data_IF_941040352308
#
_entry.id   IF_941040352308
#
_cell.length_a   1.000
_cell.length_b   1.000
_cell.length_c   1.000
_cell.angle_alpha   90.00
_cell.angle_beta   90.00
_cell.angle_gamma   90.00
#
_symmetry.space_group_name_H-M   'P 1'
#
loop_
_entity.id
_entity.type
_entity.pdbx_description
1 polymer ?
#
# COMPACT_ATOMS: atom_id res chain seq x y z
N UNK A 1 -21.86 7.50 5.16
CA UNK A 1 -21.15 8.33 5.87
C UNK A 1 -19.45 8.39 5.14
N UNK A 2 -19.30 9.16 4.07
CA UNK A 2 -17.80 9.33 3.38
C UNK A 2 -16.67 8.76 4.53
N UNK A 3 -15.90 7.46 3.56
CA UNK A 3 -14.41 7.24 4.20
C UNK A 3 -13.57 8.51 4.81
N UNK A 4 -13.76 9.75 4.31
CA UNK A 4 -13.38 10.59 5.07
C UNK A 4 -13.86 11.41 6.20
N UNK A 5 -15.22 11.30 6.21
CA UNK A 5 -15.94 11.76 7.65
C UNK A 5 -15.30 10.48 8.61
N UNK A 6 -15.46 9.27 8.43
CA UNK A 6 -15.10 8.39 9.20
C UNK A 6 -13.72 8.48 10.07
N UNK A 7 -12.96 8.44 9.08
CA UNK A 7 -11.40 8.72 9.41
C UNK A 7 -11.37 10.38 10.35
N UNK A 8 -11.68 11.18 9.99
CA UNK A 8 -11.67 13.10 10.64
C UNK A 8 -12.89 12.23 12.27
N UNK A 9 -13.71 11.99 12.28
CA UNK A 9 -14.39 11.51 13.49
C UNK A 9 -13.38 10.85 14.49
N UNK A 10 -12.47 9.50 13.84
CA UNK A 10 -11.34 9.04 14.81
C UNK A 10 -10.51 10.24 15.33
N UNK A 11 -10.25 10.63 14.75
CA UNK A 11 -8.81 11.70 14.62
C UNK A 11 -9.20 12.83 15.56
N UNK A 12 -10.73 12.97 15.65
CA UNK A 12 -11.17 13.73 16.88
C UNK A 12 -10.97 13.48 17.65
N UNK A 13 -11.95 12.03 18.33
CA UNK A 13 -11.76 11.28 19.64
C UNK A 13 -10.31 11.12 19.94
N UNK A 14 -9.24 11.80 19.15
CA UNK A 14 -7.88 11.70 19.86
C UNK A 14 -7.48 13.29 20.05
N UNK A 15 -8.56 13.68 20.09
CA UNK A 15 -8.19 14.99 20.55
C UNK A 15 -7.22 15.92 19.39
N UNK A 16 -6.94 15.59 18.21
CA UNK A 16 -6.42 15.89 17.12
C UNK A 16 -8.01 17.08 16.15
N UNK A 17 -7.02 17.72 15.51
CA UNK A 17 -8.09 19.41 14.48
C UNK A 17 -7.67 18.79 13.30
N UNK A 18 -7.92 17.79 12.34
CA UNK A 18 -8.18 17.56 11.12
C UNK A 18 -9.42 18.11 10.17
N UNK A 19 -8.53 18.45 9.37
CA UNK A 19 -9.74 19.36 8.17
C UNK A 19 -9.28 19.00 6.65
N UNK A 20 -9.97 18.91 5.97
CA UNK A 20 -9.98 18.33 4.53
C UNK A 20 -9.52 19.85 3.61
N UNK A 21 -8.37 19.51 3.19
CA UNK A 21 -7.82 20.96 2.35
C UNK A 21 -7.00 20.32 1.79
N UNK A 22 -6.47 20.86 0.07
CA UNK A 22 -5.85 20.59 -0.88
C UNK A 22 -6.38 19.08 -1.43
N UNK A 23 -7.45 18.79 -1.11
CA UNK A 23 -7.63 16.95 -1.30
C UNK A 23 -7.03 15.97 -0.58
N UNK A 24 -6.85 16.25 0.55
CA UNK A 24 -6.45 15.44 1.90
C UNK A 24 -6.94 16.05 3.27
N UNK A 25 -6.92 15.08 3.79
CA UNK A 25 -7.28 15.12 5.26
C UNK A 25 -5.85 15.58 6.03
N UNK A 26 -5.78 16.93 6.57
CA UNK A 26 -4.57 17.54 7.40
C UNK A 26 -4.74 17.33 8.35
N UNK A 27 -3.96 17.16 9.52
CA UNK A 27 -3.67 17.84 10.79
C UNK A 27 -2.56 17.82 11.40
N UNK A 28 -2.22 18.72 12.58
CA UNK A 28 -0.92 18.87 13.10
C UNK A 28 -0.67 17.73 14.28
N UNK A 29 0.95 16.96 14.49
CA UNK A 29 0.70 16.00 15.16
C UNK A 29 1.65 16.64 16.83
N UNK A 30 1.55 15.88 17.85
CA UNK A 30 2.39 16.57 18.83
C UNK A 30 3.30 17.18 18.71
N UNK A 31 4.71 17.08 17.91
CA UNK A 31 5.54 17.74 17.55
C UNK A 31 5.19 18.50 16.58
N UNK A 32 4.38 18.96 16.43
CA UNK A 32 4.06 20.12 15.42
C UNK A 32 4.23 19.89 13.79
N UNK A 33 4.40 18.68 13.05
CA UNK A 33 4.36 18.41 11.75
C UNK A 33 3.22 18.06 11.11
N UNK A 34 3.13 18.50 10.30
CA UNK A 34 1.87 18.29 9.47
C UNK A 34 1.34 16.68 8.78
N UNK A 35 0.88 16.34 9.36
CA UNK A 35 0.46 14.96 8.90
C UNK A 35 -0.97 15.23 7.76
N UNK A 36 -1.00 14.06 6.89
CA UNK A 36 -1.88 14.02 6.02
C UNK A 36 -2.27 12.74 5.50
N UNK A 37 -3.35 12.03 5.02
CA UNK A 37 -3.76 11.58 4.47
C UNK A 37 -4.54 11.94 2.93
N UNK A 38 -4.27 10.72 2.19
CA UNK A 38 -4.77 11.14 0.65
C UNK A 38 -5.60 10.48 0.16
N UNK A 39 -6.27 10.54 -0.87
CA UNK A 39 -8.01 9.44 -1.01
C UNK A 39 -7.33 8.30 -1.24
N UNK A 40 -6.13 8.34 -2.53
CA UNK A 40 -5.46 6.88 -2.60
C UNK A 40 -5.03 6.32 -1.43
N UNK A 41 -4.87 6.88 -0.49
CA UNK A 41 -4.21 6.22 0.76
C UNK A 41 -5.08 5.80 1.94
N UNK A 42 -6.72 5.67 1.16
CA UNK A 42 -7.93 4.68 1.80
C UNK A 42 -7.98 3.59 1.51
N UNK A 43 -8.88 2.73 2.11
CA UNK A 43 -9.22 1.50 1.95
C UNK A 43 -10.30 0.99 2.85
N UNK A 44 -11.75 1.05 1.85
CA UNK A 44 -12.86 0.57 3.10
C UNK A 44 -13.55 -0.48 1.69
N UNK A 45 -13.83 -1.21 3.07
CA UNK A 45 -14.68 -2.73 2.93
C UNK A 45 -16.34 -2.91 4.10
N UNK A 46 -17.12 -2.18 3.64
CA UNK A 46 -18.26 -2.32 4.21
C UNK A 46 -17.48 -1.58 5.62
N UNK A 47 -17.60 -2.52 7.04
CA UNK A 47 -17.56 -2.02 7.99
C UNK A 47 -16.03 -1.58 8.52
N UNK A 48 -15.00 -2.46 7.84
CA UNK A 48 -13.72 -2.12 7.30
C UNK A 48 -13.43 -0.40 7.03
N UNK A 49 -12.38 -0.25 7.80
CA UNK A 49 -11.33 1.34 7.05
C UNK A 49 -10.03 1.07 7.48
N UNK A 50 -9.55 0.90 6.97
CA UNK A 50 -7.63 1.83 6.61
C UNK A 50 -7.62 2.72 6.08
N UNK A 51 -6.57 3.80 6.18
CA UNK A 51 -5.65 4.15 5.87
C UNK A 51 -4.63 4.43 6.45
N UNK A 52 -3.47 5.22 5.33
CA UNK A 52 -2.01 5.26 5.44
C UNK A 52 -1.95 7.29 6.30
N UNK A 53 -1.56 7.54 6.77
CA UNK A 53 -1.25 8.82 7.27
C UNK A 53 0.82 9.08 7.58
N UNK A 54 0.55 10.10 6.72
CA UNK A 54 2.24 10.56 6.74
C UNK A 54 2.54 11.87 6.81
N UNK A 55 3.54 12.71 7.63
CA UNK A 55 3.77 13.57 7.61
C UNK A 55 5.10 14.58 6.29
N UNK A 56 5.10 13.39 5.27
CA UNK A 56 5.94 13.59 4.80
C UNK A 56 7.55 13.57 4.11
N UNK A 57 8.17 13.11 5.84
CA UNK A 57 8.99 12.85 6.39
C UNK A 57 9.21 11.46 6.44
N UNK A 58 9.67 11.36 7.79
CA UNK A 58 10.04 10.43 8.63
C UNK A 58 8.34 8.92 9.50
N UNK A 59 7.67 10.21 9.87
CA UNK A 59 6.38 9.96 10.48
C UNK A 59 5.20 9.04 9.26
N UNK A 60 5.03 7.41 8.71
CA UNK A 60 4.12 6.54 8.27
C UNK A 60 3.77 6.00 9.35
N UNK A 61 2.02 5.85 9.37
CA UNK A 61 1.44 5.31 10.10
C UNK A 61 0.16 4.19 9.13
N UNK A 62 0.34 3.01 9.19
CA UNK A 62 -0.94 2.20 8.42
C UNK A 62 -2.06 2.07 9.87
N UNK A 63 -3.35 2.50 9.62
CA UNK A 63 -4.36 2.27 10.45
C UNK A 63 -5.49 1.63 10.05
N UNK A 64 -6.14 0.67 10.43
CA UNK A 64 -6.87 -0.33 10.17
C UNK A 64 -7.90 -0.28 11.41
N UNK A 65 -8.98 -0.17 10.86
CA UNK A 65 -10.58 0.14 12.29
C UNK A 65 -11.37 -1.41 11.33
N UNK A 66 -11.25 -2.50 12.26
CA UNK A 66 -12.65 -2.78 12.09
C UNK A 66 -13.24 -3.33 13.46
N UNK A 67 -14.63 -3.22 13.24
CA UNK A 67 -15.30 -4.08 14.32
C UNK A 67 -15.29 -3.07 15.85
N UNK A 68 -14.96 -1.63 15.18
CA UNK A 68 -14.38 -0.48 16.52
C UNK A 68 -13.13 -0.66 16.86
N UNK A 69 -12.45 -1.81 16.75
CA UNK A 69 -11.05 -1.75 17.08
C UNK A 69 -10.01 -1.05 16.12
N UNK A 70 -8.98 -0.84 16.61
CA UNK A 70 -7.91 0.15 16.00
C UNK A 70 -6.90 -0.51 16.06
N UNK A 71 -5.90 -0.95 15.14
CA UNK A 71 -4.68 -2.14 15.39
C UNK A 71 -4.11 -0.56 14.32
N UNK A 72 -2.61 -0.66 14.61
CA UNK A 72 -1.82 0.41 14.24
C UNK A 72 -0.68 -0.57 13.97
N UNK A 73 -0.27 -0.20 12.59
CA UNK A 73 1.01 -0.39 12.24
C UNK A 73 1.87 0.24 11.52
N UNK A 74 3.33 0.28 11.90
CA UNK A 74 4.56 1.11 11.14
C UNK A 74 4.85 0.37 10.02
N UNK A 75 5.42 0.96 8.68
CA UNK A 75 5.62 0.23 7.58
C UNK A 75 7.23 0.29 7.53
N UNK A 76 7.09 -0.86 7.17
CA UNK A 76 8.94 -1.07 7.26
C UNK A 76 9.73 -0.26 6.36
N UNK A 77 10.85 0.67 7.23
CA UNK A 77 11.78 1.18 6.11
C UNK A 77 13.16 1.63 6.78
N UNK A 78 14.04 1.44 5.64
CA UNK A 78 15.20 1.32 5.82
C UNK A 78 16.10 2.62 6.13
N UNK A 79 15.39 3.90 5.67
CA UNK A 79 15.46 5.01 5.43
C UNK A 79 13.78 5.84 5.45
N UNK A 80 13.32 6.20 7.01
CA UNK A 80 11.63 6.60 6.79
C UNK A 80 11.76 7.89 5.99
N UNK A 81 12.89 9.05 5.63
CA UNK A 81 13.37 9.91 4.88
C UNK A 81 13.09 9.81 3.68
N UNK A 82 13.14 8.26 2.93
CA UNK A 82 13.08 8.09 1.85
C UNK A 82 11.56 7.63 1.30
N UNK A 83 11.22 8.17 2.32
CA UNK A 83 9.20 7.92 1.70
C UNK A 83 9.03 7.02 2.30
N UNK A 84 7.42 6.37 1.94
CA UNK A 84 6.38 5.34 2.19
C UNK A 84 5.16 5.47 1.06
N UNK A 85 5.73 5.76 -0.44
CA UNK A 85 5.07 6.04 -1.31
C UNK A 85 3.84 4.68 -1.22
N UNK A 86 2.50 5.22 -0.93
CA UNK A 86 1.04 3.85 -1.06
C UNK A 86 1.21 4.14 -2.67
N UNK A 87 0.89 2.79 -3.26
CA UNK A 87 1.09 1.87 -4.58
C UNK A 87 -0.17 2.10 -4.74
N UNK A 88 -0.31 1.07 -3.70
CA UNK A 88 -1.63 0.38 -3.39
C UNK A 88 -2.44 0.18 -1.95
N UNK A 89 -3.36 0.21 -1.39
CA UNK A 89 -3.55 -0.09 -0.32
C UNK A 89 -5.59 -0.53 -0.64
N UNK A 90 -5.52 -1.67 -0.36
CA UNK A 90 -7.08 -2.19 -0.68
C UNK A 90 -7.53 -3.01 0.47
N UNK A 91 -8.65 -3.38 0.25
CA UNK A 91 -9.38 -5.05 0.70
C UNK A 91 -9.43 -5.98 -0.25
N UNK A 92 -8.77 -7.09 0.19
CA UNK A 92 -8.41 -8.52 -0.87
C UNK A 92 -8.62 -9.49 -0.47
N UNK A 93 -9.63 -10.20 -0.55
CA UNK A 93 -10.43 -11.62 0.45
C UNK A 93 -10.27 -11.36 1.70
N UNK A 94 -10.36 -10.67 2.46
CA UNK A 94 -10.63 -10.69 3.88
C UNK A 94 -9.20 -9.74 4.40
N UNK A 95 -8.41 -9.32 3.31
CA UNK A 95 -6.95 -9.18 4.26
C UNK A 95 -7.23 -7.69 3.44
N UNK A 96 -6.07 -6.97 4.36
CA UNK A 96 -5.51 -5.45 3.86
C UNK A 96 -4.39 -5.64 2.67
N UNK A 97 -4.10 -5.20 1.57
CA UNK A 97 -3.01 -5.28 0.96
C UNK A 97 -2.58 -3.88 0.91
N UNK A 98 -1.60 -3.80 1.16
CA UNK A 98 -0.88 -2.35 1.32
C UNK A 98 0.34 -2.28 0.90
N UNK A 99 0.86 -2.11 -0.53
CA UNK A 99 1.76 -1.98 -1.44
C UNK A 99 2.41 -0.05 -1.53
N UNK A 100 3.56 -0.46 -1.18
CA UNK A 100 4.24 1.20 -1.47
C UNK A 100 5.69 0.98 -1.60
N UNK A 101 6.20 2.10 -2.10
CA UNK A 101 7.76 1.93 -2.65
C UNK A 101 8.62 2.53 -1.84
N UNK A 102 9.56 2.11 -1.19
CA UNK A 102 11.01 3.59 -0.62
C UNK A 102 11.86 2.99 -1.26
N UNK A 103 12.12 4.39 -1.73
CA UNK A 103 13.57 4.79 -2.43
C UNK A 103 13.49 3.34 -3.80
N UNK A 104 14.07 2.28 -4.12
CA UNK A 104 14.12 1.60 -5.06
C UNK A 104 13.86 -0.22 -4.24
N UNK A 105 12.98 0.04 -3.36
CA UNK A 105 12.34 -0.80 -2.81
C UNK A 105 10.90 -1.08 -3.38
N UNK A 106 10.40 -2.22 -3.79
CA UNK A 106 8.62 -2.56 -3.33
C UNK A 106 8.45 -3.04 -1.93
N UNK A 107 7.53 -3.53 -0.85
CA UNK A 107 6.95 -3.78 -0.67
C UNK A 107 5.49 -4.20 -0.46
N UNK A 108 5.28 -5.30 -0.08
CA UNK A 108 3.52 -5.99 -0.15
C UNK A 108 3.12 -6.60 0.78
N UNK A 109 2.81 -6.18 1.33
CA UNK A 109 2.23 -6.50 2.63
C UNK A 109 0.99 -7.05 2.46
N UNK A 110 0.46 -8.01 3.51
CA UNK A 110 -0.90 -8.59 3.83
C UNK A 110 -1.56 -8.59 5.24
N UNK A 111 -2.23 -7.90 5.50
CA UNK A 111 -2.61 -7.63 6.68
C UNK A 111 -4.06 -8.55 6.71
N UNK A 112 -4.45 -9.70 8.42
CA UNK A 112 -5.22 -9.73 8.15
C UNK A 112 -4.87 -10.21 9.80
N UNK A 113 -6.37 -10.31 10.77
CA UNK A 113 -6.23 -10.77 12.43
C UNK A 113 -5.02 -10.29 12.69
N UNK A 114 -4.57 -8.66 12.55
CA UNK A 114 -3.33 -8.15 13.11
C UNK A 114 -2.18 -8.60 12.71
N UNK A 115 -2.01 -9.71 12.08
CA UNK A 115 -1.25 -10.37 11.53
C UNK A 115 -0.39 -9.61 10.09
N UNK A 116 0.75 -9.62 10.27
CA UNK A 116 1.33 -9.15 8.92
C UNK A 116 2.63 -9.91 8.11
N UNK A 117 2.19 -9.65 7.20
CA UNK A 117 3.02 -10.85 6.42
C UNK A 117 3.30 -9.39 5.25
N UNK A 118 4.73 -9.67 4.99
CA UNK A 118 5.50 -8.65 4.05
C UNK A 118 6.22 -9.69 3.22
N UNK A 119 6.31 -9.18 1.81
CA UNK A 119 7.58 -9.71 0.56
C UNK A 119 7.92 -8.51 0.40
N UNK A 120 9.41 -8.19 0.17
CA UNK A 120 9.99 -6.80 -0.56
C UNK A 120 11.02 -7.69 -1.98
N UNK A 121 11.19 -6.31 -2.54
CA UNK A 121 12.47 -6.75 -4.00
C UNK A 121 12.33 -5.13 -3.80
N UNK A 122 14.36 -5.25 -4.55
CA UNK A 122 14.57 -3.94 -5.11
C UNK A 122 14.21 -4.00 -7.05
N UNK A 123 13.44 -3.16 -7.21
CA UNK A 123 12.99 -2.79 -8.37
C UNK A 123 11.51 -1.71 -8.53
N UNK A 124 11.41 -1.21 -9.54
CA UNK A 124 9.89 -0.29 -9.52
C UNK A 124 9.50 -0.97 -10.87
N UNK A 125 9.50 -1.88 -11.39
CA UNK A 125 8.39 -2.36 -12.70
C UNK A 125 7.89 -3.61 -11.56
N UNK A 126 6.56 -3.44 -11.86
CA UNK A 126 5.96 -4.42 -11.14
C UNK A 126 4.19 -4.04 -11.83
N UNK A 127 3.88 -5.36 -12.04
CA UNK A 127 2.15 -5.44 -12.27
C UNK A 127 1.40 -6.05 -11.59
N UNK A 128 -0.27 -6.08 -11.49
CA UNK A 128 -1.09 -6.89 -10.96
C UNK A 128 -2.47 -6.95 -11.50
N UNK A 129 -2.56 -8.79 -12.00
CA UNK A 129 -3.52 -9.22 -12.54
C UNK A 129 -4.39 -10.17 -11.52
N UNK A 130 -5.76 -9.80 -11.24
CA UNK A 130 -6.51 -10.57 -10.28
C UNK A 130 -5.68 -11.05 -8.77
N UNK A 131 -5.22 -12.29 -8.40
CA UNK A 131 -4.27 -12.54 -7.56
C UNK A 131 -2.86 -12.47 -7.89
N UNK A 132 -2.76 -12.38 -8.58
CA UNK A 132 -1.18 -12.14 -8.81
C UNK A 132 -0.43 -10.89 -9.29
N UNK A 133 0.62 -10.81 -8.94
CA UNK A 133 1.53 -9.40 -8.67
C UNK A 133 2.74 -10.37 -9.40
N UNK A 134 3.20 -9.57 -10.57
CA UNK A 134 4.30 -9.97 -10.80
C UNK A 134 5.09 -8.48 -11.30
N UNK A 135 6.73 -9.12 -10.83
CA UNK A 135 7.58 -7.79 -10.83
C UNK A 135 8.73 -8.43 -11.65
N UNK A 136 9.83 -7.13 -11.41
CA UNK A 136 11.23 -7.43 -12.35
C UNK A 136 12.19 -6.84 -11.09
N UNK A 137 13.01 -7.61 -10.45
CA UNK A 137 14.48 -7.11 -9.52
C UNK A 137 15.33 -6.71 -10.37
N UNK A 138 15.47 -5.11 -9.68
CA UNK A 138 17.63 -4.63 -10.01
C UNK A 138 18.57 -6.07 -10.40
N UNK A 139 19.23 -6.35 -10.97
CA UNK A 139 20.11 -7.54 -10.71
C UNK A 139 19.58 -8.82 -11.31
N UNK A 140 18.09 -9.09 -11.31
CA UNK A 140 17.78 -10.59 -11.64
C UNK A 140 18.37 -11.09 -12.70
N UNK A 141 19.19 -11.90 -12.80
CA UNK A 141 19.47 -12.28 -14.09
C UNK A 141 19.03 -13.21 -15.04
N UNK A 142 18.23 -13.65 -14.36
CA UNK A 142 16.75 -14.02 -15.25
C UNK A 142 16.31 -13.51 -16.45
N UNK A 143 17.33 -13.13 -17.22
CA UNK A 143 17.04 -12.83 -18.86
C UNK A 143 15.66 -13.55 -19.22
N UNK A 144 14.63 -13.08 -19.99
CA UNK A 144 13.26 -13.45 -20.00
C UNK A 144 12.66 -13.88 -19.38
N UNK A 145 12.47 -13.62 -18.62
CA UNK A 145 11.48 -14.49 -16.89
C UNK A 145 11.24 -13.02 -16.45
N UNK A 146 9.79 -13.59 -15.56
CA UNK A 146 9.26 -12.35 -14.91
C UNK A 146 8.90 -13.23 -13.79
N UNK A 147 9.14 -12.75 -12.44
CA UNK A 147 8.76 -13.22 -10.91
C UNK A 147 7.39 -13.19 -10.96
N UNK A 148 6.80 -13.83 -10.16
CA UNK A 148 5.36 -14.06 -9.78
C UNK A 148 4.73 -13.88 -8.35
N UNK A 149 4.51 -13.10 -7.75
CA UNK A 149 3.73 -13.54 -6.38
C UNK A 149 2.36 -13.57 -5.88
N UNK A 150 1.35 -14.48 -5.42
CA UNK A 150 0.49 -14.62 -5.50
C UNK A 150 -0.33 -13.82 -4.19
N UNK A 151 -1.14 -13.15 -4.17
CA UNK A 151 -1.76 -12.34 -2.55
C UNK A 151 -3.20 -13.28 -2.60
N UNK A 152 -3.84 -13.30 -1.19
CA UNK A 152 -3.54 -12.48 0.22
C UNK A 152 -2.06 -13.50 0.44
N UNK A 153 -1.64 -14.84 0.23
CA UNK A 153 -0.77 -15.18 0.77
C UNK A 153 0.37 -15.04 0.81
N UNK A 154 0.98 -14.25 0.15
CA UNK A 154 2.45 -14.06 -0.34
C UNK A 154 3.04 -15.30 -0.79
N UNK A 155 2.33 -16.08 -1.84
CA UNK A 155 3.29 -17.28 -2.08
C UNK A 155 4.07 -16.69 -3.27
N UNK A 156 5.61 -17.32 -3.24
CA UNK A 156 6.07 -16.98 -4.58
C UNK A 156 6.17 -17.95 -5.72
N UNK A 157 5.64 -17.74 -7.02
CA UNK A 157 5.29 -18.79 -7.63
C UNK A 157 6.41 -19.10 -8.52
N UNK A 158 6.68 -19.53 -9.75
CA UNK A 158 7.76 -20.07 -10.76
C UNK A 158 8.01 -19.03 -11.18
N UNK A 159 8.63 -18.54 -11.94
CA UNK A 159 8.78 -17.14 -12.76
C UNK A 159 8.30 -17.94 -14.59
N UNK A 160 7.58 -16.69 -15.11
CA UNK A 160 7.44 -17.18 -16.04
C UNK A 160 8.07 -16.46 -17.31
N UNK A 161 8.19 -17.09 -18.73
CA UNK A 161 8.85 -16.13 -19.88
C UNK A 161 8.03 -14.50 -19.78
N UNK A 162 8.63 -13.62 -20.37
CA UNK A 162 7.97 -12.13 -20.60
C UNK A 162 6.64 -12.60 -21.60
N UNK A 163 7.19 -13.48 -22.72
CA UNK A 163 5.68 -13.77 -23.53
C UNK A 163 4.63 -13.86 -22.64
N UNK A 164 4.59 -15.12 -22.26
CA UNK A 164 3.70 -15.43 -21.08
C UNK A 164 2.70 -14.54 -20.50
N UNK A 165 4.25 -13.98 -19.41
CA UNK A 165 3.41 -12.94 -18.73
C UNK A 165 2.63 -11.74 -19.41
N UNK A 166 3.55 -11.13 -21.01
CA UNK A 166 2.36 -10.42 -21.75
C UNK A 166 0.98 -11.20 -22.13
N UNK A 167 1.27 -12.64 -22.54
CA UNK A 167 -0.60 -13.16 -22.50
C UNK A 167 -0.97 -13.06 -21.79
N UNK A 168 -0.63 -13.12 -20.22
CA UNK A 168 -1.35 -13.03 -19.08
C UNK A 168 -1.83 -11.77 -18.68
N UNK A 169 -1.37 -10.19 -19.09
CA UNK A 169 -1.62 -9.23 -18.81
C UNK A 169 -0.91 -9.02 -17.23
N UNK A 170 0.37 -9.78 -17.17
CA UNK A 170 1.20 -9.59 -15.76
C UNK A 170 2.69 -9.21 -16.33
N UNK A 171 2.85 -8.38 -17.65
CA UNK A 171 4.41 -8.02 -18.02
C UNK A 171 4.70 -6.85 -16.92
N UNK A 172 5.48 -6.64 -16.25
CA UNK A 172 5.83 -5.82 -15.30
C UNK A 172 5.94 -4.45 -15.83
N UNK A 173 5.43 -3.41 -15.71
CA UNK A 173 6.39 -1.70 -16.27
C UNK A 173 6.34 -1.01 -15.02
N UNK A 174 7.26 0.18 -15.17
CA UNK A 174 7.59 1.22 -14.39
C UNK A 174 6.24 1.66 -13.62
N UNK A 175 6.83 2.69 -12.65
CA UNK A 175 5.64 2.86 -11.49
C UNK A 175 4.94 4.89 -12.64
N UNK A 176 5.68 5.21 -13.06
CA UNK A 176 5.67 6.01 -14.35
C UNK A 176 4.22 5.90 -14.79
N UNK A 177 2.90 5.87 -14.71
CA UNK A 177 1.23 5.61 -14.84
C UNK A 177 0.45 5.93 -14.07
N UNK A 178 -1.00 6.23 -14.57
CA UNK A 178 -2.28 6.74 -14.14
C UNK A 178 -2.08 5.71 -12.65
N UNK A 179 -2.36 6.68 -12.11
CA UNK A 179 -3.29 6.37 -10.74
C UNK A 179 -3.89 5.39 -10.32
N UNK A 180 -3.84 4.24 -9.47
CA UNK A 180 -4.39 3.13 -8.91
C UNK A 180 -4.58 2.01 -10.36
N UNK A 181 -3.07 1.42 -11.39
CA UNK A 181 -3.16 0.76 -11.52
C UNK A 181 -2.65 -0.44 -11.21
N UNK A 182 -2.23 -0.52 -10.47
CA UNK A 182 -2.56 -1.85 -9.44
C UNK A 182 -3.79 -2.34 -8.91
N UNK A 183 -5.05 -1.46 -8.65
CA UNK A 183 -6.04 -1.94 -8.40
C UNK A 183 -6.57 -3.12 -8.78
N UNK A 184 -7.40 -3.84 -8.15
CA UNK A 184 -8.24 -4.88 -8.40
C UNK A 184 -9.32 -4.53 -9.94
N UNK A 185 -9.44 -5.34 -10.90
CA UNK A 185 -9.70 -4.30 -12.33
C UNK A 185 -11.08 -5.82 -12.52
#
# INVERSE_FOLDING_TARGET
MNPAERIIKVLEQENLRPEIKDGAIKWQNIHGDQCRIFEQDIAVNEEKLAWLESDGWAYHLLRIMENGEVFNWTPETYNPVFGCFCLLLEWYNGHLIFIYQEKHKIYICSIHNQQVKHFSFSGEDIERKGNLISFAAHGDLLRNKVSIIQIPELVQLDPVSQTAAKQMGLLPQGLNRPDGFLKAK
#
